data_IF_659368101131
#
_entry.id   IF_659368101131
#
_cell.length_a   1.000
_cell.length_b   1.000
_cell.length_c   1.000
_cell.angle_alpha   90.00
_cell.angle_beta   90.00
_cell.angle_gamma   90.00
#
_symmetry.space_group_name_H-M   'P 1'
#
loop_
_entity.id
_entity.type
_entity.pdbx_description
1 polymer ?
#
# COMPACT_ATOMS: atom_id res chain seq x y z
N UNK A 1 11.00 -21.52 -3.87
CA UNK A 1 11.42 -20.24 -4.56
C UNK A 1 11.34 -20.56 -5.97
N UNK A 2 10.41 -20.34 -7.17
CA UNK A 2 11.06 -20.24 -8.14
C UNK A 2 12.42 -20.24 -8.80
N UNK A 3 13.02 -21.03 -9.35
CA UNK A 3 14.74 -19.92 -9.92
C UNK A 3 14.55 -18.58 -10.20
N UNK A 4 14.03 -17.46 -10.04
CA UNK A 4 13.94 -16.03 -10.56
C UNK A 4 15.01 -16.00 -11.50
N UNK A 5 14.76 -15.63 -12.72
CA UNK A 5 15.62 -15.39 -13.77
C UNK A 5 16.85 -14.40 -13.37
N UNK A 6 17.72 -14.54 -12.86
CA UNK A 6 18.29 -13.44 -12.27
C UNK A 6 19.01 -13.13 -13.56
N UNK A 7 19.33 -12.21 -14.30
CA UNK A 7 19.58 -11.21 -15.15
C UNK A 7 21.28 -10.41 -14.59
N UNK A 8 22.25 -10.40 -15.45
CA UNK A 8 23.78 -9.85 -14.57
C UNK A 8 23.84 -8.97 -15.61
N UNK A 9 23.95 -8.07 -14.94
CA UNK A 9 24.88 -6.34 -15.72
C UNK A 9 26.11 -6.19 -15.54
N UNK A 10 26.32 -6.09 -17.15
CA UNK A 10 27.78 -5.87 -16.59
C UNK A 10 28.57 -4.43 -17.30
N UNK A 11 27.52 -3.21 -17.86
CA UNK A 11 27.74 -2.07 -17.20
C UNK A 11 28.38 -1.58 -15.89
N UNK A 12 29.33 -0.92 -16.33
CA UNK A 12 29.43 -0.28 -14.75
C UNK A 12 28.33 0.92 -14.76
N UNK A 13 28.07 1.39 -13.34
CA UNK A 13 27.41 2.27 -13.06
C UNK A 13 27.68 3.15 -13.59
N UNK A 14 27.05 3.90 -14.44
CA UNK A 14 27.25 5.55 -14.77
C UNK A 14 26.86 6.62 -13.68
N UNK A 15 27.67 7.75 -13.62
CA UNK A 15 27.47 8.70 -12.53
C UNK A 15 26.63 9.59 -12.61
N UNK A 16 24.67 8.72 -12.27
CA UNK A 16 24.03 9.60 -12.39
C UNK A 16 23.19 10.00 -10.97
N UNK A 17 22.96 10.96 -10.95
CA UNK A 17 22.62 11.57 -9.06
C UNK A 17 21.67 10.99 -8.15
N UNK A 18 20.84 10.19 -9.31
CA UNK A 18 19.54 9.28 -8.39
C UNK A 18 20.01 7.91 -8.06
N UNK A 19 19.62 7.26 -7.35
CA UNK A 19 19.32 5.72 -7.29
C UNK A 19 17.98 5.49 -6.83
N UNK A 20 17.25 4.25 -7.23
CA UNK A 20 16.25 3.79 -6.95
C UNK A 20 16.29 3.07 -6.26
N UNK A 21 16.46 2.02 -5.14
CA UNK A 21 16.65 0.43 -4.42
C UNK A 21 14.91 -0.10 -5.03
N UNK A 22 15.10 -1.13 -5.26
CA UNK A 22 14.00 -1.78 -5.73
C UNK A 22 12.95 -0.95 -6.86
N UNK A 23 12.87 -1.72 -8.07
CA UNK A 23 11.94 -1.62 -9.28
C UNK A 23 10.39 -1.02 -8.99
N UNK A 24 9.96 -1.23 -7.63
CA UNK A 24 8.81 -0.63 -7.63
C UNK A 24 8.92 0.91 -7.53
N UNK A 25 7.76 1.20 -8.28
CA UNK A 25 7.45 2.97 -8.58
C UNK A 25 8.27 3.68 -9.17
N UNK A 26 9.34 2.84 -9.77
CA UNK A 26 10.15 3.45 -10.72
C UNK A 26 9.12 4.54 -12.16
N UNK A 27 7.96 3.93 -12.59
CA UNK A 27 7.21 4.46 -13.22
C UNK A 27 6.21 5.46 -12.93
N UNK A 28 6.43 5.57 -11.37
CA UNK A 28 5.70 7.13 -10.74
C UNK A 28 7.14 8.36 -10.76
N UNK A 29 8.36 7.60 -10.17
CA UNK A 29 9.63 8.68 -9.87
C UNK A 29 10.28 8.95 -11.83
N UNK A 30 9.88 8.22 -12.50
CA UNK A 30 10.33 9.02 -13.87
C UNK A 30 9.16 10.11 -14.49
N UNK A 31 8.44 10.22 -13.39
CA UNK A 31 7.14 11.29 -13.98
C UNK A 31 7.73 12.50 -13.62
N UNK A 32 8.78 12.51 -12.77
CA UNK A 32 9.01 13.82 -11.72
C UNK A 32 10.92 13.78 -11.95
N UNK A 33 11.49 12.86 -12.04
CA UNK A 33 13.21 12.78 -12.29
C UNK A 33 13.49 12.39 -14.04
N UNK A 34 14.24 12.85 -14.46
CA UNK A 34 14.58 12.45 -15.97
C UNK A 34 15.46 10.78 -15.66
N UNK A 35 14.97 9.63 -16.81
CA UNK A 35 14.83 8.15 -16.63
C UNK A 35 16.23 8.27 -16.72
N UNK A 36 17.10 9.29 -17.45
CA UNK A 36 18.31 8.96 -17.73
C UNK A 36 19.34 9.40 -16.35
N UNK A 37 18.76 10.35 -15.86
CA UNK A 37 19.26 10.47 -13.87
C UNK A 37 19.00 9.16 -13.07
N UNK A 38 18.42 8.21 -13.75
CA UNK A 38 17.74 7.39 -12.47
C UNK A 38 18.43 5.50 -12.69
N UNK A 39 19.50 5.14 -11.42
CA UNK A 39 19.64 4.11 -11.43
C UNK A 39 19.36 3.30 -10.85
N UNK A 40 18.33 1.96 -11.40
CA UNK A 40 17.42 1.06 -10.48
C UNK A 40 18.60 -0.14 -9.81
N UNK A 41 18.40 -0.01 -8.48
CA UNK A 41 19.24 -1.11 -7.73
C UNK A 41 18.27 -2.52 -7.51
N UNK A 42 18.01 -3.24 -8.55
CA UNK A 42 17.38 -4.00 -8.23
C UNK A 42 17.76 -5.79 -8.04
N UNK A 43 17.65 -6.49 -7.43
CA UNK A 43 17.87 -8.33 -7.27
C UNK A 43 17.92 -8.91 -8.58
N UNK A 44 16.10 -8.55 -9.32
CA UNK A 44 16.16 -9.34 -10.69
C UNK A 44 17.42 -9.12 -11.48
N UNK A 45 18.01 -7.38 -11.44
CA UNK A 45 19.13 -7.40 -12.37
C UNK A 45 20.22 -6.92 -11.42
N UNK A 46 21.03 -8.32 -11.37
CA UNK A 46 22.74 -7.34 -10.55
C UNK A 46 23.54 -7.53 -11.22
N UNK A 47 24.49 -6.63 -10.72
CA UNK A 47 25.36 -5.78 -11.30
C UNK A 47 26.54 -6.49 -11.13
N UNK A 48 27.27 -7.17 -11.78
CA UNK A 48 28.66 -8.09 -11.57
C UNK A 48 29.52 -7.17 -10.44
N UNK A 49 29.70 -5.84 -10.64
CA UNK A 49 31.25 -5.45 -10.39
C UNK A 49 30.39 -4.96 -8.88
N UNK A 50 29.30 -4.74 -8.44
CA UNK A 50 28.99 -4.65 -7.11
C UNK A 50 28.80 -5.98 -6.46
N UNK A 51 28.65 -6.99 -7.01
CA UNK A 51 28.50 -8.27 -6.79
C UNK A 51 29.69 -8.81 -6.23
N UNK A 52 31.06 -8.78 -7.16
CA UNK A 52 32.16 -8.88 -7.15
C UNK A 52 32.74 -8.14 -5.67
N UNK A 53 32.48 -6.81 -5.44
CA UNK A 53 32.47 -6.25 -4.66
C UNK A 53 32.21 -6.98 -3.00
N UNK A 54 31.13 -7.03 -2.83
CA UNK A 54 30.34 -7.93 -2.07
C UNK A 54 31.37 -8.92 -1.35
N UNK A 55 31.38 -9.88 -2.98
CA UNK A 55 31.71 -10.90 -2.21
C UNK A 55 33.53 -10.75 -1.94
N UNK A 56 34.29 -10.43 -2.39
CA UNK A 56 35.52 -10.13 -2.08
C UNK A 56 35.65 -9.44 -0.39
N UNK A 57 34.40 -8.78 -0.30
CA UNK A 57 34.62 -8.55 1.25
C UNK A 57 34.18 -9.51 2.69
N UNK A 58 33.67 -10.85 2.09
CA UNK A 58 32.94 -11.51 2.55
C UNK A 58 31.71 -11.51 2.74
N UNK A 59 31.01 -10.87 1.87
CA UNK A 59 29.31 -10.81 2.56
C UNK A 59 28.69 -11.33 1.59
N UNK A 60 27.51 -11.62 2.05
CA UNK A 60 26.33 -12.65 1.21
C UNK A 60 24.86 -12.28 1.24
N UNK A 61 24.74 -11.25 1.82
CA UNK A 61 23.38 -10.67 1.98
C UNK A 61 22.83 -9.66 0.65
N UNK A 62 21.72 -9.52 0.66
CA UNK A 62 21.00 -8.01 -0.35
C UNK A 62 21.16 -6.99 0.16
N UNK A 63 21.56 -6.58 1.55
CA UNK A 63 22.07 -5.14 2.33
C UNK A 63 23.68 -5.27 2.09
N UNK A 64 24.10 -6.43 1.86
CA UNK A 64 25.90 -5.98 1.67
C UNK A 64 25.71 -5.75 -0.16
N UNK A 65 24.84 -5.92 -0.77
CA UNK A 65 24.90 -5.98 -1.99
C UNK A 65 24.47 -4.58 -2.60
N UNK A 66 23.40 -4.24 -1.81
CA UNK A 66 22.95 -2.53 -2.01
C UNK A 66 23.98 -2.21 -1.20
N UNK A 67 24.70 -2.05 -0.22
CA UNK A 67 26.20 -1.33 0.23
C UNK A 67 27.20 -1.57 -0.84
N UNK A 68 27.44 -2.25 -1.40
CA UNK A 68 28.03 -2.25 -2.19
C UNK A 68 27.98 -1.79 -3.74
N UNK A 69 27.06 -1.46 -4.12
CA UNK A 69 26.38 -0.96 -4.98
C UNK A 69 26.03 0.75 -4.86
N UNK A 70 26.18 0.99 -3.86
CA UNK A 70 26.06 2.45 -3.49
C UNK A 70 27.77 2.80 -3.20
N UNK A 71 28.19 1.96 -3.02
CA UNK A 71 29.94 2.30 -2.95
C UNK A 71 30.93 2.84 -3.87
N UNK A 72 29.79 1.61 -5.55
CA UNK A 72 30.65 2.25 -6.72
C UNK A 72 29.94 3.52 -7.28
N UNK A 73 28.48 3.28 -7.15
CA UNK A 73 27.79 4.18 -7.52
C UNK A 73 27.98 6.01 -7.10
N UNK A 74 27.83 6.06 -6.17
CA UNK A 74 28.14 7.11 -5.63
C UNK A 74 26.98 7.91 -5.29
N UNK A 75 25.60 7.73 -5.59
CA UNK A 75 24.45 8.71 -5.84
C UNK A 75 24.77 9.81 -4.89
N UNK A 76 23.92 10.67 -5.26
CA UNK A 76 23.56 11.84 -4.02
C UNK A 76 22.31 11.72 -3.30
N UNK A 77 21.22 11.05 -4.51
CA UNK A 77 19.87 10.79 -3.83
C UNK A 77 19.53 9.09 -4.05
N UNK A 78 19.13 8.71 -2.88
CA UNK A 78 18.54 6.89 -2.72
C UNK A 78 16.96 7.17 -2.47
N UNK A 79 16.35 7.13 -3.42
CA UNK A 79 14.73 6.75 -3.14
C UNK A 79 14.35 5.02 -2.93
N UNK A 80 13.38 4.91 -2.53
CA UNK A 80 12.94 3.76 -1.93
C UNK A 80 10.85 3.83 -2.17
N UNK A 81 10.62 2.53 -3.24
CA UNK A 81 9.10 2.37 -2.58
C UNK A 81 8.60 1.51 -1.67
N UNK A 82 9.68 1.02 -1.37
CA UNK A 82 9.89 -0.21 -0.28
C UNK A 82 10.30 0.56 0.90
N UNK A 83 9.33 1.64 1.78
CA UNK A 83 8.91 1.94 2.85
C UNK A 83 9.18 0.91 3.56
N UNK A 84 8.66 -0.09 4.13
CA UNK A 84 8.23 -1.27 4.67
C UNK A 84 9.75 -1.68 4.62
N UNK A 85 10.90 -1.99 3.81
CA UNK A 85 11.93 -2.06 4.10
C UNK A 85 12.41 -1.77 4.81
N UNK A 86 12.94 -2.09 6.28
CA UNK A 86 13.68 -1.67 7.42
C UNK A 86 15.27 -1.48 7.01
N UNK A 87 15.87 -2.38 6.19
CA UNK A 87 17.26 -1.94 5.88
C UNK A 87 17.49 -0.92 5.27
N UNK A 88 16.74 -0.49 4.40
CA UNK A 88 16.99 0.52 3.96
C UNK A 88 17.17 2.33 4.58
N UNK A 89 16.54 2.40 5.57
CA UNK A 89 16.92 2.84 7.11
C UNK A 89 18.35 2.82 7.45
N UNK A 90 18.54 1.72 7.71
CA UNK A 90 20.06 1.38 8.39
C UNK A 90 21.34 2.09 6.97
N UNK A 91 20.96 2.28 6.05
CA UNK A 91 21.58 2.62 4.89
C UNK A 91 21.91 3.80 5.25
N UNK A 92 21.28 5.07 5.38
CA UNK A 92 21.36 6.55 6.07
C UNK A 92 22.45 6.35 6.79
N UNK A 93 22.57 5.62 8.02
CA UNK A 93 23.78 5.40 9.07
C UNK A 93 25.03 5.31 8.29
N UNK A 94 25.17 4.39 6.74
CA UNK A 94 26.20 4.18 6.41
C UNK A 94 26.99 5.04 5.73
N UNK A 95 25.90 6.05 4.91
CA UNK A 95 26.23 7.18 3.59
C UNK A 95 25.89 8.22 4.41
N UNK A 96 26.57 8.75 5.34
CA UNK A 96 26.01 10.46 6.07
C UNK A 96 26.07 11.24 5.19
N UNK A 97 26.25 10.93 3.87
CA UNK A 97 26.55 12.45 2.80
C UNK A 97 25.63 11.93 1.63
N UNK A 98 25.16 11.16 1.84
CA UNK A 98 23.98 10.74 0.81
C UNK A 98 22.15 10.53 1.28
N UNK A 99 21.32 11.48 0.44
CA UNK A 99 19.82 12.01 0.85
C UNK A 99 19.58 10.48 1.24
N UNK A 100 18.52 9.73 1.95
CA UNK A 100 17.90 8.72 1.43
C UNK A 100 16.63 9.23 1.57
N UNK A 101 15.16 8.82 0.66
CA UNK A 101 14.24 9.61 0.80
C UNK A 101 13.30 8.26 0.46
N UNK A 102 12.55 7.89 1.45
CA UNK A 102 11.35 6.48 1.74
C UNK A 102 9.98 6.98 0.82
N UNK A 103 9.12 6.46 0.36
CA UNK A 103 7.92 6.93 -0.21
C UNK A 103 7.03 6.02 -0.14
N UNK A 104 6.24 6.26 1.02
CA UNK A 104 5.12 4.99 1.49
C UNK A 104 4.26 4.57 0.42
N UNK A 105 3.82 3.11 0.12
CA UNK A 105 3.25 3.03 -1.37
C UNK A 105 2.04 2.34 -1.00
N UNK A 106 1.63 2.21 0.64
CA UNK A 106 0.38 1.82 0.90
C UNK A 106 0.61 1.87 2.91
N UNK A 107 -0.99 2.01 3.11
CA UNK A 107 -1.45 2.12 4.54
C UNK A 107 -0.36 0.90 4.80
N UNK A 108 -0.03 0.66 6.21
CA UNK A 108 0.53 -0.51 6.80
C UNK A 108 -0.01 -0.92 8.18
N UNK A 109 -0.11 -2.32 8.22
CA UNK A 109 -1.01 -3.00 9.46
C UNK A 109 0.31 -3.70 10.07
N UNK A 110 0.07 -3.63 11.37
CA UNK A 110 1.12 -4.04 12.21
C UNK A 110 1.14 -5.72 12.54
N UNK A 111 0.98 -6.96 11.10
CA UNK A 111 0.57 -7.83 11.43
C UNK A 111 2.18 -8.72 10.45
N UNK A 112 2.80 -9.51 10.90
CA UNK A 112 3.69 -10.45 10.21
C UNK A 112 2.71 -11.73 9.46
N UNK A 113 3.08 -11.43 8.22
CA UNK A 113 2.97 -12.39 7.34
C UNK A 113 4.12 -13.79 7.98
N UNK A 114 4.73 -14.92 7.44
CA UNK A 114 5.76 -15.64 7.56
C UNK A 114 6.91 -15.54 8.15
N UNK A 115 7.15 -14.68 8.68
CA UNK A 115 8.77 -13.69 8.88
C UNK A 115 8.71 -13.64 10.56
N UNK A 116 7.39 -13.84 11.39
CA UNK A 116 6.76 -13.54 12.87
C UNK A 116 7.15 -12.27 13.08
N UNK A 117 6.59 -10.89 12.62
CA UNK A 117 7.15 -9.81 12.94
C UNK A 117 5.73 -8.90 12.22
N UNK A 118 5.26 -8.22 12.88
CA UNK A 118 4.59 -6.98 11.71
C UNK A 118 5.88 -5.61 11.94
N UNK A 119 5.61 -5.19 10.65
CA UNK A 119 6.27 -3.77 10.21
C UNK A 119 6.70 -2.74 11.53
N UNK A 120 5.72 -2.34 12.35
CA UNK A 120 6.24 -1.44 13.23
C UNK A 120 6.89 -2.53 14.52
N UNK A 121 7.06 -3.18 14.75
CA UNK A 121 7.24 -4.30 15.71
C UNK A 121 8.31 -4.27 15.10
N UNK A 122 9.06 -4.53 14.15
CA UNK A 122 10.13 -4.58 13.06
C UNK A 122 11.16 -3.19 13.13
N UNK A 123 10.51 -2.46 13.29
CA UNK A 123 10.97 -0.88 13.51
C UNK A 123 11.30 -0.92 14.45
N UNK A 124 10.45 -1.06 15.78
CA UNK A 124 10.61 -1.37 16.88
C UNK A 124 12.26 -1.74 17.62
N UNK A 125 12.16 -3.19 16.89
CA UNK A 125 13.21 -4.16 17.41
C UNK A 125 14.14 -3.51 16.93
N UNK A 126 14.96 -3.36 15.53
CA UNK A 126 15.44 -2.49 15.23
C UNK A 126 16.32 -1.51 15.56
N UNK A 127 15.16 -0.37 15.74
CA UNK A 127 15.51 0.99 16.53
C UNK A 127 16.39 1.09 17.73
N UNK A 128 15.85 -0.02 18.56
CA UNK A 128 16.54 -0.35 19.32
C UNK A 128 17.55 -0.86 19.76
N UNK A 129 18.47 -1.32 18.06
CA UNK A 129 20.01 -1.84 18.34
C UNK A 129 19.98 -1.39 16.78
N UNK A 130 19.69 -0.29 16.26
CA UNK A 130 20.46 0.14 15.12
C UNK A 130 19.79 1.64 15.16
N UNK A 131 20.35 2.87 14.73
CA UNK A 131 20.11 4.39 14.22
C UNK A 131 19.41 3.87 12.45
N UNK A 132 18.31 3.92 12.94
CA UNK A 132 17.28 4.41 12.03
C UNK A 132 17.44 5.21 11.76
N UNK A 133 17.45 5.91 10.15
CA UNK A 133 16.93 7.36 9.88
C UNK A 133 17.13 7.60 7.73
N UNK A 134 16.25 8.70 7.38
CA UNK A 134 16.35 8.55 6.31
C UNK A 134 16.48 10.09 6.19
N UNK A 135 16.75 10.89 5.10
CA UNK A 135 16.73 12.36 5.69
C UNK A 135 15.12 12.94 4.62
N UNK A 136 14.28 11.97 4.15
CA UNK A 136 12.82 12.52 4.49
C UNK A 136 12.36 11.14 4.10
N UNK A 137 11.01 11.07 4.74
CA UNK A 137 10.01 10.03 4.72
C UNK A 137 8.64 10.87 3.98
N UNK A 138 8.27 10.15 2.66
CA UNK A 138 6.86 10.79 2.09
C UNK A 138 5.52 9.41 2.29
N UNK A 139 4.95 10.56 2.95
CA UNK A 139 4.01 9.83 3.85
C UNK A 139 2.48 9.97 3.94
N UNK A 140 1.35 9.33 3.49
CA UNK A 140 0.32 9.33 3.23
C UNK A 140 -0.40 10.42 4.06
N UNK A 141 -0.47 10.38 5.41
CA UNK A 141 -1.54 11.43 5.95
C UNK A 141 -0.22 11.62 7.41
N UNK A 142 -0.95 12.62 8.00
CA UNK A 142 -0.22 12.98 9.68
C UNK A 142 0.27 11.87 10.22
N UNK A 143 -1.01 10.99 10.28
CA UNK A 143 -1.27 9.75 11.22
C UNK A 143 0.30 8.65 10.76
N UNK A 144 0.57 8.52 10.19
CA UNK A 144 2.22 7.51 9.00
C UNK A 144 2.71 8.60 9.53
N UNK A 145 2.95 9.68 9.29
CA UNK A 145 3.68 10.64 9.93
C UNK A 145 4.26 10.57 11.45
N UNK A 146 3.26 9.97 12.37
CA UNK A 146 3.86 10.29 13.54
C UNK A 146 4.59 8.60 13.68
N UNK A 147 3.68 7.44 13.46
CA UNK A 147 3.87 6.69 13.73
C UNK A 147 5.43 5.86 12.95
N UNK A 148 5.85 6.65 11.68
CA UNK A 148 7.32 6.12 11.09
C UNK A 148 8.37 6.96 11.96
N UNK A 149 7.91 8.50 12.13
CA UNK A 149 9.00 9.61 13.14
C UNK A 149 9.30 8.59 14.53
N UNK A 150 8.14 8.01 15.44
CA UNK A 150 8.52 7.20 16.52
C UNK A 150 9.43 6.56 16.86
N UNK A 151 10.30 5.79 15.20
CA UNK A 151 11.24 4.48 15.40
C UNK A 151 12.40 5.28 14.15
N UNK A 152 11.87 6.26 13.47
CA UNK A 152 13.31 6.57 12.11
C UNK A 152 13.27 8.46 11.93
N UNK A 153 14.29 8.60 12.57
CA UNK A 153 14.71 9.78 12.37
C UNK A 153 14.77 10.42 10.98
N UNK A 154 13.81 11.18 10.60
CA UNK A 154 13.12 11.63 9.12
C UNK A 154 12.66 12.94 9.07
N UNK A 155 12.69 13.55 8.08
CA UNK A 155 11.65 14.46 8.47
C UNK A 155 10.57 14.51 7.19
N UNK A 156 9.07 14.30 8.12
CA UNK A 156 8.34 13.49 7.10
C UNK A 156 7.59 14.60 6.08
N UNK A 157 7.19 14.12 4.61
CA UNK A 157 6.70 14.98 4.09
C UNK A 157 5.36 14.11 4.01
N UNK A 158 4.01 15.17 4.18
CA UNK A 158 2.85 14.35 3.84
C UNK A 158 2.25 14.82 2.23
N UNK A 159 3.18 13.52 1.60
CA UNK A 159 2.27 13.93 -0.04
C UNK A 159 1.09 12.97 -0.18
N UNK A 160 0.54 12.66 0.58
CA UNK A 160 -0.25 11.17 -0.16
C UNK A 160 0.26 9.80 -0.73
N UNK A 161 -0.71 9.18 -1.58
CA UNK A 161 -0.39 8.82 -2.71
C UNK A 161 0.11 8.93 -3.58
N UNK A 162 1.00 9.24 -3.92
CA UNK A 162 1.58 10.16 -5.38
C UNK A 162 1.12 9.47 -6.69
N UNK A 163 0.67 7.89 -6.66
CA UNK A 163 -0.10 7.46 -7.77
C UNK A 163 -1.76 7.65 -7.74
N UNK A 164 -1.88 7.94 -7.15
CA UNK A 164 -3.98 8.38 -6.39
C UNK A 164 -3.75 9.70 -6.79
N UNK A 165 -3.07 10.71 -6.45
CA UNK A 165 -2.09 11.94 -7.12
C UNK A 165 -2.26 12.44 -8.64
N UNK A 166 -1.20 11.35 -9.41
CA UNK A 166 -1.30 11.54 -10.79
C UNK A 166 -2.36 10.86 -11.48
N UNK A 167 -3.48 9.74 -11.05
CA UNK A 167 -4.13 9.23 -11.81
C UNK A 167 -5.57 10.21 -11.72
N UNK A 168 -5.64 11.03 -10.99
CA UNK A 168 -6.94 11.65 -10.29
C UNK A 168 -8.24 11.55 -11.05
N UNK A 169 -9.13 11.97 -11.47
CA UNK A 169 -10.42 12.21 -11.54
C UNK A 169 -10.37 11.81 -13.25
N UNK A 170 -9.64 11.45 -13.83
CA UNK A 170 -9.36 11.81 -15.35
C UNK A 170 -9.89 10.56 -15.72
N UNK A 171 -10.29 9.29 -14.90
CA UNK A 171 -10.88 8.13 -16.46
C UNK A 171 -11.64 8.09 -16.35
N UNK A 172 -12.81 8.54 -16.93
CA UNK A 172 -14.81 7.84 -16.57
C UNK A 172 -14.83 6.90 -17.08
N UNK A 173 -15.30 6.03 -16.24
CA UNK A 173 -16.23 4.60 -16.52
C UNK A 173 -16.98 4.72 -17.78
N UNK A 174 -17.18 3.67 -18.30
CA UNK A 174 -18.39 3.34 -19.18
C UNK A 174 -19.42 2.89 -18.38
N UNK A 175 -18.80 1.47 -17.42
CA UNK A 175 -20.30 1.21 -16.70
C UNK A 175 -20.11 1.76 -15.54
N UNK A 176 -21.89 2.06 -15.13
CA UNK A 176 -21.68 2.31 -13.77
C UNK A 176 -21.89 1.56 -12.66
N UNK A 177 -21.67 1.23 -11.26
CA UNK A 177 -22.77 0.77 -9.99
C UNK A 177 -22.54 1.00 -9.21
N UNK A 178 -23.71 0.61 -8.85
CA UNK A 178 -24.25 1.45 -6.88
C UNK A 178 -23.36 1.09 -6.12
N UNK A 179 -22.70 -0.06 -6.16
CA UNK A 179 -21.53 -1.01 -5.11
C UNK A 179 -20.60 -1.30 -5.83
N UNK A 180 -19.25 -1.10 -5.25
CA UNK A 180 -18.26 -2.09 -5.59
C UNK A 180 -17.42 -2.00 -4.37
N UNK A 181 -16.91 -3.77 -4.40
CA UNK A 181 -15.88 -4.18 -3.16
C UNK A 181 -14.92 -4.27 -3.87
N UNK A 182 -13.44 -3.39 -3.25
CA UNK A 182 -12.52 -3.72 -3.61
C UNK A 182 -11.91 -4.55 -2.96
N UNK A 183 -11.46 -5.84 -3.68
CA UNK A 183 -10.50 -6.90 -2.73
C UNK A 183 -9.45 -7.11 -2.11
N UNK A 184 -9.18 -7.76 -1.48
CA UNK A 184 -7.70 -7.94 -0.52
C UNK A 184 -7.10 -9.39 -0.56
N UNK A 185 -8.10 -10.27 -1.27
CA UNK A 185 -7.80 -11.35 -1.32
C UNK A 185 -6.37 -11.78 -2.15
N UNK A 186 -5.49 -12.57 -1.71
CA UNK A 186 -3.96 -12.89 -2.34
C UNK A 186 -3.86 -14.23 -2.30
N UNK A 187 -4.25 -14.77 -3.29
CA UNK A 187 -4.05 -16.35 -3.83
C UNK A 187 -3.02 -16.79 -3.36
N UNK A 188 -2.65 -17.62 -2.87
CA UNK A 188 -0.92 -18.22 -2.61
C UNK A 188 -0.70 -19.60 -3.27
N UNK A 189 0.43 -20.00 -3.81
CA UNK A 189 0.57 -21.15 -4.46
C UNK A 189 0.38 -22.32 -3.68
N UNK A 190 0.00 -22.19 -2.50
CA UNK A 190 -0.03 -23.31 -1.57
C UNK A 190 -1.77 -23.11 -1.10
N UNK A 191 -2.23 -24.20 -0.72
CA UNK A 191 -3.58 -23.86 0.09
C UNK A 191 -3.50 -22.95 1.13
N UNK A 192 -4.57 -22.06 1.23
CA UNK A 192 -5.08 -21.03 2.19
C UNK A 192 -4.78 -21.85 3.81
N UNK A 193 -4.96 -23.07 3.59
CA UNK A 193 -5.00 -23.62 4.96
C UNK A 193 -3.89 -23.62 5.73
N UNK A 194 -2.91 -24.02 4.48
CA UNK A 194 -1.27 -24.31 4.81
C UNK A 194 -0.18 -22.82 5.32
N UNK A 195 -1.04 -21.63 4.66
CA UNK A 195 -0.24 -20.52 4.72
C UNK A 195 -0.59 -19.57 6.41
N UNK A 196 0.22 -18.82 6.92
CA UNK A 196 0.10 -19.00 8.81
C UNK A 196 0.49 -17.11 8.44
N UNK A 197 -0.28 -16.36 8.98
CA UNK A 197 -0.50 -15.36 9.56
C UNK A 197 0.11 -15.17 10.74
N UNK A 198 1.00 -14.22 11.53
CA UNK A 198 1.43 -14.20 12.81
C UNK A 198 1.35 -12.89 13.56
N UNK A 199 0.46 -12.90 14.73
CA UNK A 199 0.04 -11.81 15.54
C UNK A 199 0.65 -12.16 17.24
N UNK A 200 2.14 -11.81 17.33
CA UNK A 200 2.92 -12.05 18.10
C UNK A 200 3.35 -13.70 18.33
N UNK A 201 3.25 -14.04 19.46
CA UNK A 201 3.38 -15.65 19.46
C UNK A 201 1.87 -16.85 18.88
N UNK A 202 0.64 -15.73 18.31
CA UNK A 202 -0.38 -16.51 17.70
C UNK A 202 -0.18 -16.41 16.17
N UNK A 203 -1.06 -17.36 15.91
CA UNK A 203 -0.70 -17.73 14.24
C UNK A 203 -2.62 -17.99 14.16
N UNK A 204 -2.93 -17.39 12.80
CA UNK A 204 -3.99 -17.91 11.58
C UNK A 204 -3.70 -18.68 10.92
N UNK A 205 -4.40 -19.35 10.19
CA UNK A 205 -4.63 -19.63 8.35
C UNK A 205 -4.97 -18.44 7.47
N UNK A 206 -4.24 -18.19 6.30
CA UNK A 206 -4.94 -17.23 5.24
C UNK A 206 -6.19 -17.46 5.13
N UNK A 207 -6.61 -18.70 5.07
CA UNK A 207 -8.12 -19.11 5.15
C UNK A 207 -9.04 -18.15 6.33
N UNK A 208 -9.10 -18.42 7.61
CA UNK A 208 -9.18 -18.09 8.68
C UNK A 208 -9.04 -16.40 8.23
N UNK A 209 -7.99 -15.85 7.85
CA UNK A 209 -7.92 -14.41 7.65
C UNK A 209 -8.65 -13.54 6.79
N UNK A 210 -9.35 -14.52 5.24
CA UNK A 210 -9.76 -14.45 4.54
C UNK A 210 -11.24 -13.85 4.93
N UNK A 211 -11.83 -14.89 5.91
CA UNK A 211 -12.96 -15.50 5.99
C UNK A 211 -13.48 -13.68 6.22
N UNK A 212 -13.43 -12.72 6.30
CA UNK A 212 -13.60 -11.39 6.84
C UNK A 212 -14.43 -10.77 5.03
N UNK A 213 -13.26 -11.16 4.23
CA UNK A 213 -13.87 -10.50 2.63
C UNK A 213 -15.20 -11.44 1.88
N UNK A 214 -14.88 -12.98 2.83
CA UNK A 214 -16.49 -13.72 2.15
C UNK A 214 -17.37 -13.25 2.79
N UNK A 215 -17.63 -12.84 4.24
CA UNK A 215 -19.06 -12.33 5.15
C UNK A 215 -19.50 -11.01 4.08
N UNK A 216 -18.13 -9.93 4.36
CA UNK A 216 -18.69 -8.80 3.57
C UNK A 216 -19.31 -9.09 2.31
N UNK A 217 -19.04 -9.39 1.45
CA UNK A 217 -18.95 -10.22 -0.30
C UNK A 217 -20.51 -10.79 -0.02
N UNK A 218 -20.37 -11.69 0.71
CA UNK A 218 -22.07 -12.46 1.39
C UNK A 218 -23.45 -11.38 1.54
N UNK A 219 -23.10 -10.92 2.36
CA UNK A 219 -23.96 -9.04 2.59
C UNK A 219 -24.40 -8.46 1.73
N UNK A 220 -23.10 -8.09 1.24
CA UNK A 220 -23.11 -6.96 -0.08
C UNK A 220 -24.13 -7.37 -1.23
N UNK A 221 -23.72 -8.61 -1.64
CA UNK A 221 -24.56 -9.63 -2.76
C UNK A 221 -26.49 -9.42 -1.94
N UNK A 222 -26.96 -9.82 -1.07
CA UNK A 222 -27.67 -10.16 -0.37
C UNK A 222 -28.34 -9.06 -0.19
N UNK A 223 -27.78 -7.55 0.50
CA UNK A 223 -28.04 -6.36 0.57
C UNK A 223 -28.68 -5.64 -1.26
N UNK A 224 -27.48 -5.98 -1.91
CA UNK A 224 -27.57 -5.26 -3.18
C UNK A 224 -28.79 -5.75 -4.22
N UNK A 225 -29.09 -7.06 -3.74
CA UNK A 225 -30.47 -7.51 -4.69
C UNK A 225 -31.65 -7.55 -3.86
N UNK A 226 -31.62 -7.17 -2.54
CA UNK A 226 -33.11 -6.71 -1.52
C UNK A 226 -33.06 -5.36 -2.23
N UNK A 227 -32.40 -4.44 -2.48
CA UNK A 227 -32.47 -3.12 -2.51
C UNK A 227 -32.10 -2.86 -3.78
N UNK A 228 -32.10 -3.82 -5.03
CA UNK A 228 -32.20 -3.50 -6.44
C UNK A 228 -31.02 -2.82 -7.13
N UNK A 229 -30.00 -2.94 -6.45
CA UNK A 229 -28.78 -2.01 -6.85
C UNK A 229 -27.54 -3.05 -7.81
N UNK A 230 -27.24 -2.14 -7.97
CA UNK A 230 -25.86 -3.12 -8.95
C UNK A 230 -24.65 -3.56 -8.16
N UNK A 231 -23.98 -4.79 -8.34
CA UNK A 231 -22.98 -4.71 -7.16
C UNK A 231 -21.97 -5.92 -7.85
N UNK A 232 -20.46 -5.40 -7.86
CA UNK A 232 -19.35 -5.25 -8.53
C UNK A 232 -18.50 -5.77 -7.25
N UNK A 233 -17.44 -6.97 -7.66
CA UNK A 233 -16.27 -7.25 -6.76
C UNK A 233 -15.01 -6.96 -7.55
N UNK A 234 -14.01 -6.07 -7.10
CA UNK A 234 -13.04 -5.84 -8.21
C UNK A 234 -11.60 -6.58 -7.65
N UNK A 235 -11.15 -7.28 -8.65
CA UNK A 235 -9.94 -8.25 -7.88
C UNK A 235 -8.44 -7.33 -7.44
N UNK A 236 -8.06 -7.70 -7.45
CA UNK A 236 -6.68 -7.36 -6.89
C UNK A 236 -5.80 -8.01 -7.62
N UNK A 237 -5.20 -9.33 -8.27
CA UNK A 237 -4.49 -9.68 -8.80
C UNK A 237 -4.58 -9.94 -10.41
N UNK A 238 -3.83 -9.43 -11.13
CA UNK A 238 -3.85 -10.27 -12.64
C UNK A 238 -3.61 -11.33 -13.40
N UNK A 239 -2.92 -12.02 -12.86
CA UNK A 239 -2.32 -12.93 -12.78
C UNK A 239 -2.54 -14.44 -12.10
N UNK A 240 -3.90 -14.16 -11.24
CA UNK A 240 -4.38 -15.50 -10.48
C UNK A 240 -6.11 -14.77 -10.52
N UNK A 241 -6.26 -13.95 -11.02
CA UNK A 241 -7.99 -13.81 -11.24
C UNK A 241 -9.10 -14.86 -11.16
N UNK A 242 -8.38 -15.85 -11.91
CA UNK A 242 -9.81 -17.06 -11.77
C UNK A 242 -9.80 -17.52 -10.46
N UNK A 243 -8.69 -18.14 -9.49
CA UNK A 243 -8.71 -18.15 -7.89
C UNK A 243 -9.35 -16.78 -7.45
N UNK A 244 -9.48 -15.67 -7.76
CA UNK A 244 -10.02 -14.82 -6.82
C UNK A 244 -11.41 -14.83 -7.44
N UNK A 245 -11.55 -14.86 -8.42
CA UNK A 245 -13.55 -14.82 -8.85
C UNK A 245 -13.91 -16.08 -8.03
N UNK A 246 -13.53 -17.22 -8.28
CA UNK A 246 -14.36 -18.55 -7.37
C UNK A 246 -13.80 -18.09 -6.13
N UNK A 247 -12.98 -17.95 -5.75
CA UNK A 247 -13.69 -17.31 -3.96
C UNK A 247 -14.54 -16.27 -3.50
N UNK A 248 -14.67 -15.22 -4.58
CA UNK A 248 -15.81 -14.62 -4.38
C UNK A 248 -17.20 -14.95 -4.55
N UNK A 249 -17.36 -15.61 -6.16
CA UNK A 249 -18.23 -16.28 -6.42
C UNK A 249 -18.86 -17.06 -5.39
N UNK A 250 -17.98 -18.61 -4.89
CA UNK A 250 -18.05 -19.41 -4.18
C UNK A 250 -18.92 -18.20 -2.37
N UNK A 251 -17.96 -17.37 -2.05
CA UNK A 251 -18.64 -16.48 -1.15
C UNK A 251 -20.20 -15.98 -1.37
N UNK A 252 -20.72 -15.36 -2.36
CA UNK A 252 -21.69 -15.15 -2.62
C UNK A 252 -22.97 -16.20 -2.61
N UNK A 253 -22.65 -17.12 -2.69
CA UNK A 253 -23.39 -17.92 -2.28
C UNK A 253 -24.44 -18.41 -3.69
N UNK A 254 -25.73 -18.29 -3.37
CA UNK A 254 -26.87 -17.81 -4.35
C UNK A 254 -27.11 -16.89 -4.61
N UNK A 255 -26.19 -15.85 -5.21
CA UNK A 255 -26.43 -14.25 -5.36
C UNK A 255 -25.28 -14.09 -6.72
N UNK A 256 -25.97 -13.78 -7.69
CA UNK A 256 -24.81 -13.48 -9.03
C UNK A 256 -24.14 -11.79 -8.43
N UNK A 257 -22.89 -12.09 -8.79
CA UNK A 257 -21.84 -11.18 -8.58
C UNK A 257 -21.41 -10.76 -9.62
N UNK A 258 -20.55 -9.59 -10.21
CA UNK A 258 -19.90 -9.10 -11.40
C UNK A 258 -18.61 -9.28 -11.15
N UNK A 259 -17.89 -9.97 -11.14
CA UNK A 259 -16.10 -10.10 -10.95
C UNK A 259 -15.47 -9.55 -11.99
N UNK A 260 -14.61 -8.05 -11.55
CA UNK A 260 -13.91 -7.56 -12.67
C UNK A 260 -12.48 -7.53 -12.36
N UNK A 261 -11.99 -8.43 -13.15
CA UNK A 261 -10.40 -8.37 -12.95
C UNK A 261 -9.71 -7.93 -12.82
N UNK A 262 -8.43 -7.27 -12.56
CA UNK A 262 -7.58 -6.13 -12.17
C UNK A 262 -6.42 -6.38 -13.53
N UNK A 263 -6.64 -5.41 -14.74
CA UNK A 263 -5.85 -6.03 -16.09
C UNK A 263 -4.92 -5.02 -16.41
N UNK A 264 -4.83 -3.94 -15.43
CA UNK A 264 -3.82 -2.89 -15.69
C UNK A 264 -3.34 -2.55 -14.43
N UNK A 265 -2.10 -1.30 -14.18
CA UNK A 265 -1.89 -0.20 -13.13
C UNK A 265 -3.17 0.33 -12.76
N UNK A 266 -3.69 0.74 -13.62
CA UNK A 266 -4.60 1.88 -13.80
C UNK A 266 -6.33 1.09 -13.26
N UNK A 267 -6.33 0.55 -14.18
CA UNK A 267 -7.92 -0.55 -14.50
C UNK A 267 -8.44 0.02 -12.66
N UNK A 268 -7.65 -0.72 -11.50
CA UNK A 268 -8.57 -0.59 -10.67
C UNK A 268 -8.77 0.95 -10.14
N UNK A 269 -8.19 1.84 -10.61
CA UNK A 269 -8.73 3.10 -10.50
C UNK A 269 -10.10 3.49 -11.16
N UNK A 270 -9.95 2.86 -12.52
CA UNK A 270 -11.01 2.92 -13.73
C UNK A 270 -12.23 2.54 -13.61
N UNK A 271 -12.05 1.39 -12.39
CA UNK A 271 -13.75 0.91 -11.95
C UNK A 271 -14.32 1.29 -10.36
N UNK A 272 -12.66 1.85 -9.70
CA UNK A 272 -13.39 2.45 -8.72
C UNK A 272 -14.04 3.53 -9.14
N UNK A 273 -13.45 5.08 -9.85
CA UNK A 273 -14.23 5.88 -10.25
C UNK A 273 -15.56 5.56 -10.92
N UNK A 274 -15.87 4.39 -11.17
CA UNK A 274 -17.43 3.78 -11.36
C UNK A 274 -18.67 3.72 -10.44
N UNK A 275 -17.89 3.89 -9.32
CA UNK A 275 -18.93 3.21 -8.15
C UNK A 275 -19.24 4.57 -7.40
N UNK A 276 -20.71 4.41 -7.08
CA UNK A 276 -21.95 5.31 -6.04
C UNK A 276 -20.50 5.20 -5.02
N UNK A 277 -20.89 3.89 -3.96
CA UNK A 277 -20.01 3.70 -3.17
C UNK A 277 -19.10 2.49 -3.34
N UNK A 278 -17.69 3.13 -2.75
CA UNK A 278 -16.47 2.14 -2.68
C UNK A 278 -16.63 1.02 -1.19
N UNK A 279 -16.74 0.23 -1.34
CA UNK A 279 -16.38 -0.62 -0.05
C UNK A 279 -15.45 -1.62 -0.20
N UNK A 280 -14.04 -1.56 1.36
CA UNK A 280 -13.39 -2.22 1.19
C UNK A 280 -13.26 -2.60 3.08
N UNK A 281 -12.31 -3.38 2.71
CA UNK A 281 -11.87 -4.33 4.10
C UNK A 281 -10.90 -3.65 4.89
N UNK A 282 -9.66 -3.41 4.27
CA UNK A 282 -8.15 -2.79 4.34
C UNK A 282 -7.49 -2.58 3.41
N UNK A 283 -8.38 -2.34 2.15
CA UNK A 283 -7.19 -1.61 1.01
C UNK A 283 -7.17 -0.22 1.10
N UNK A 284 -5.72 -0.29 0.89
CA UNK A 284 -5.26 1.17 0.60
C UNK A 284 -6.40 2.27 -0.34
N UNK A 285 -6.56 1.31 -1.66
CA UNK A 285 -7.46 2.42 -2.59
C UNK A 285 -8.51 2.81 -1.56
N UNK A 286 -9.07 2.26 -0.58
CA UNK A 286 -10.09 2.82 -0.04
C UNK A 286 -9.84 4.20 0.47
N UNK A 287 -8.95 4.94 1.20
CA UNK A 287 -8.15 5.15 1.69
C UNK A 287 -8.03 6.52 0.69
N UNK A 288 -7.68 6.16 -0.66
CA UNK A 288 -7.21 6.67 -1.75
C UNK A 288 -8.45 7.78 -2.36
N UNK A 289 -9.50 7.20 -2.34
CA UNK A 289 -11.26 7.14 -2.77
C UNK A 289 -11.60 8.49 -1.85
N UNK A 290 -11.53 7.88 -0.84
CA UNK A 290 -11.66 8.95 0.50
C UNK A 290 -11.35 10.05 0.72
N UNK A 291 -9.66 10.07 0.39
CA UNK A 291 -9.00 11.29 0.38
C UNK A 291 -9.41 11.88 -1.15
N UNK A 292 -10.08 11.80 -1.94
CA UNK A 292 -10.70 12.09 -3.07
C UNK A 292 -12.09 12.86 -3.17
N UNK A 293 -12.79 12.40 -1.78
CA UNK A 293 -13.90 12.86 -1.71
C UNK A 293 -15.30 12.07 -1.91
N UNK A 294 -14.63 10.55 -2.47
CA UNK A 294 -15.56 9.58 -3.00
C UNK A 294 -16.02 9.33 -1.85
N UNK A 295 -17.65 8.52 -1.90
CA UNK A 295 -18.47 7.51 -0.69
C UNK A 295 -17.31 6.21 -0.85
N UNK A 296 -17.34 6.16 0.49
CA UNK A 296 -16.28 4.96 0.69
C UNK A 296 -17.45 4.62 1.90
N UNK A 297 -17.12 2.89 2.50
CA UNK A 297 -17.38 2.70 3.60
C UNK A 297 -16.28 1.48 3.65
N UNK A 298 -15.86 1.47 5.07
CA UNK A 298 -15.25 0.40 5.37
C UNK A 298 -15.69 -0.50 6.12
N UNK A 299 -15.35 -1.73 6.30
CA UNK A 299 -16.01 -2.89 7.03
C UNK A 299 -15.06 -3.08 7.39
N UNK A 300 -14.17 -2.98 7.97
CA UNK A 300 -12.33 -3.05 8.43
C UNK A 300 -12.78 -4.19 9.66
N UNK A 301 -13.46 -5.33 9.74
CA UNK A 301 -13.92 -5.98 10.74
C UNK A 301 -12.83 -6.99 10.81
N UNK A 302 -11.83 -7.28 10.45
CA UNK A 302 -10.95 -8.37 9.99
C UNK A 302 -10.67 -8.65 11.91
N UNK A 303 -10.32 -8.24 12.55
CA UNK A 303 -9.82 -8.53 13.91
C UNK A 303 -10.93 -9.29 14.71
N UNK A 304 -12.20 -8.29 14.21
CA UNK A 304 -13.43 -8.94 15.14
C UNK A 304 -13.58 -10.35 14.66
N UNK A 305 -13.51 -10.71 13.10
CA UNK A 305 -13.50 -11.64 12.46
C UNK A 305 -12.66 -12.86 13.28
N UNK A 306 -11.50 -12.98 13.63
CA UNK A 306 -10.23 -14.13 14.44
C UNK A 306 -10.22 -13.52 15.72
N UNK A 307 -11.22 -13.01 16.47
CA UNK A 307 -11.09 -12.20 17.80
C UNK A 307 -10.59 -14.23 18.35
N UNK A 308 -11.16 -14.74 17.89
CA UNK A 308 -11.45 -15.78 18.94
C UNK A 308 -10.22 -17.09 18.81
N UNK A 309 -9.46 -16.64 17.73
CA UNK A 309 -8.23 -17.02 17.66
C UNK A 309 -6.83 -16.43 18.35
N UNK A 310 -7.17 -15.07 18.11
CA UNK A 310 -6.33 -13.63 18.33
C UNK A 310 -6.63 -13.30 20.17
N UNK A 311 -5.63 -12.91 21.08
CA UNK A 311 -5.67 -12.93 22.25
C UNK A 311 -5.83 -10.86 22.22
N UNK A 312 -6.79 -10.31 23.54
CA UNK A 312 -6.79 -9.31 23.53
C UNK A 312 -5.30 -8.14 23.11
N UNK A 313 -4.27 -8.69 23.46
CA UNK A 313 -3.11 -8.03 23.14
C UNK A 313 -2.77 -7.48 21.79
N UNK A 314 -3.41 -8.38 21.12
CA UNK A 314 -3.30 -8.01 19.57
C UNK A 314 -4.08 -7.28 18.90
N UNK A 315 -5.24 -6.67 19.66
CA UNK A 315 -5.92 -5.89 18.89
C UNK A 315 -5.78 -4.20 19.04
N UNK A 316 -4.04 -3.77 19.65
CA UNK A 316 -3.06 -2.66 19.43
C UNK A 316 -2.92 -2.35 18.74
N UNK A 317 -2.76 -3.92 17.16
CA UNK A 317 -2.22 -3.76 16.22
C UNK A 317 -3.31 -3.14 15.48
N UNK A 318 -2.94 -2.35 14.46
CA UNK A 318 -3.58 -0.80 13.42
C UNK A 318 -3.88 -1.52 12.27
N UNK A 319 -4.87 -2.65 12.75
CA UNK A 319 -5.63 -3.52 11.68
C UNK A 319 -7.24 -2.73 11.03
N UNK A 320 -6.79 -2.32 9.86
CA UNK A 320 -8.55 -2.09 9.41
C UNK A 320 -8.21 -0.64 9.39
N UNK A 321 -9.70 0.02 9.70
CA UNK A 321 -9.61 1.38 10.12
C UNK A 321 -8.84 1.85 11.57
N UNK A 322 -8.15 2.61 11.48
CA UNK A 322 -7.39 3.69 12.56
C UNK A 322 -8.39 3.44 13.85
N UNK A 323 -7.59 2.44 14.95
CA UNK A 323 -8.37 2.54 16.39
C UNK A 323 -8.18 3.91 17.08
N UNK A 324 -7.74 4.42 16.73
CA UNK A 324 -7.40 5.87 17.86
C UNK A 324 -8.56 6.69 17.08
N UNK A 325 -9.16 6.42 16.39
CA UNK A 325 -10.61 7.23 15.55
C UNK A 325 -11.80 6.13 16.49
N UNK A 326 -11.86 5.40 17.11
CA UNK A 326 -12.35 4.57 17.50
C UNK A 326 -13.40 3.44 16.47
N UNK A 327 -13.89 2.43 16.88
CA UNK A 327 -14.49 1.06 16.56
C UNK A 327 -14.91 1.20 15.21
N UNK A 328 -16.03 2.50 15.48
CA UNK A 328 -16.84 2.44 14.52
C UNK A 328 -17.41 3.88 14.72
N UNK A 329 -17.63 4.71 13.25
CA UNK A 329 -17.69 5.65 12.74
C UNK A 329 -19.26 5.44 12.09
N UNK A 330 -19.49 6.93 11.04
CA UNK A 330 -20.15 7.01 9.75
C UNK A 330 -19.81 6.57 8.80
N UNK A 331 -19.20 5.95 8.61
CA UNK A 331 -18.42 5.26 7.39
C UNK A 331 -17.30 4.29 7.62
N UNK A 332 -17.45 3.80 8.82
CA UNK A 332 -16.68 2.53 8.86
C UNK A 332 -17.14 1.94 10.20
N UNK A 333 -16.76 0.55 10.55
CA UNK A 333 -16.86 -0.63 11.63
C UNK A 333 -15.68 -1.45 11.24
N UNK A 334 -15.02 -1.85 12.74
CA UNK A 334 -14.26 -2.51 12.89
C UNK A 334 -15.08 -3.84 13.61
N UNK A 335 -16.31 -3.93 13.78
CA UNK A 335 -17.10 -4.93 14.09
C UNK A 335 -17.46 -6.18 12.71
N UNK A 336 -17.33 -7.25 13.10
CA UNK A 336 -17.77 -8.19 11.62
C UNK A 336 -19.79 -8.62 11.89
N UNK A 337 -19.93 -7.86 12.70
CA UNK A 337 -21.45 -8.02 12.99
C UNK A 337 -22.56 -7.31 11.51
N UNK A 338 -23.44 -8.21 10.96
CA UNK A 338 -24.03 -7.71 9.66
C UNK A 338 -25.11 -5.98 9.73
N UNK A 339 -24.88 -5.99 11.23
CA UNK A 339 -26.23 -5.13 11.41
C UNK A 339 -25.20 -3.66 11.95
N UNK A 340 -24.24 -4.06 12.15
CA UNK A 340 -23.19 -2.70 11.89
C UNK A 340 -22.32 -2.49 10.28
N UNK A 341 -22.56 -3.67 9.46
CA UNK A 341 -22.22 -3.24 7.91
C UNK A 341 -23.54 -2.42 7.29
N UNK A 342 -25.17 -2.60 7.98
CA UNK A 342 -25.83 -2.17 6.93
C UNK A 342 -26.40 -0.95 7.69
N UNK A 343 -25.92 -0.84 9.12
CA UNK A 343 -25.58 0.85 9.26
C UNK A 343 -24.92 1.46 8.49
N UNK A 344 -23.54 0.92 8.47
CA UNK A 344 -22.13 1.74 7.62
C UNK A 344 -22.68 2.37 6.31
N UNK A 345 -23.25 1.51 5.42
CA UNK A 345 -23.65 1.41 3.95
C UNK A 345 -25.19 2.49 3.84
N UNK A 346 -25.47 2.22 4.86
CA UNK A 346 -27.10 2.80 5.00
C UNK A 346 -26.82 4.13 5.39
N UNK A 347 -25.95 4.21 6.11
CA UNK A 347 -25.45 5.92 6.54
C UNK A 347 -24.61 6.41 5.98
N UNK A 348 -23.95 5.91 4.41
CA UNK A 348 -22.62 6.51 3.35
C UNK A 348 -23.99 6.45 2.48
N UNK A 349 -25.00 6.07 2.11
CA UNK A 349 -25.94 6.09 0.99
C UNK A 349 -26.88 7.29 1.16
N UNK A 350 -27.15 7.30 2.30
CA UNK A 350 -28.10 8.29 2.98
C UNK A 350 -27.68 9.98 2.79
N UNK A 351 -26.47 10.13 2.77
CA UNK A 351 -25.37 11.23 2.86
C UNK A 351 -25.71 11.74 1.68
N UNK A 352 -25.96 13.20 1.40
CA UNK A 352 -25.62 14.51 -0.10
C UNK A 352 -24.11 14.73 -0.16
N UNK A 353 -23.73 14.73 -1.22
CA UNK A 353 -22.80 15.33 -1.24
C UNK A 353 -21.78 16.10 -0.01
N UNK A 354 -22.77 17.21 0.14
CA UNK A 354 -22.22 18.07 0.93
C UNK A 354 -22.10 17.52 2.89
N UNK A 355 -22.71 16.50 2.77
CA UNK A 355 -23.28 16.02 4.14
C UNK A 355 -21.75 15.13 4.13
N UNK A 356 -21.44 14.43 2.89
CA UNK A 356 -20.20 13.41 2.93
C UNK A 356 -19.30 14.23 2.81
N UNK A 357 -18.73 15.43 2.49
CA UNK A 357 -17.68 16.24 2.59
C UNK A 357 -17.50 16.85 3.76
N UNK A 358 -18.74 17.53 4.81
CA UNK A 358 -18.23 17.69 5.72
C UNK A 358 -18.12 16.57 6.86
N UNK A 359 -18.94 14.85 6.56
CA UNK A 359 -18.52 13.88 7.55
C UNK A 359 -16.81 13.55 7.20
N UNK A 360 -16.63 13.96 6.29
CA UNK A 360 -14.53 13.24 5.57
C UNK A 360 -13.87 14.44 6.16
N UNK A 361 -14.38 15.58 6.43
CA UNK A 361 -12.97 16.98 6.51
C UNK A 361 -13.01 16.16 7.53
N UNK A 362 -12.81 15.87 8.90
CA UNK A 362 -12.17 15.63 9.88
C UNK A 362 -10.80 14.57 9.53
N UNK A 363 -11.05 13.51 8.55
CA UNK A 363 -9.99 12.68 8.37
C UNK A 363 -9.29 13.08 6.96
N UNK A 364 -9.40 14.03 6.15
CA UNK A 364 -8.58 14.22 5.28
C UNK A 364 -7.36 14.72 5.88
N UNK A 365 -6.09 14.45 5.38
CA UNK A 365 -4.57 15.04 5.96
C UNK A 365 -4.23 13.76 6.59
N UNK A 366 -5.51 13.46 7.60
CA UNK A 366 -5.04 12.74 9.04
C UNK A 366 -4.58 11.08 8.35
N UNK A 367 -5.72 10.79 7.58
CA UNK A 367 -5.47 9.39 7.20
C UNK A 367 -4.65 9.36 5.54
N UNK A 368 -4.57 10.38 4.87
CA UNK A 368 -4.55 10.32 3.40
C UNK A 368 -4.77 11.92 3.04
N UNK A 369 -3.40 12.47 2.64
CA UNK A 369 -3.99 14.00 1.63
C UNK A 369 -4.16 13.31 0.17
N UNK A 370 -4.42 14.36 -0.19
CA UNK A 370 -4.68 14.58 -1.99
C UNK A 370 -4.13 15.30 -2.24
N UNK A 371 -3.22 15.15 -3.02
CA UNK A 371 -2.51 16.74 -3.94
C UNK A 371 -2.53 16.78 -5.39
N UNK A 372 -3.54 16.42 -5.91
CA UNK A 372 -3.35 16.33 -7.69
C UNK A 372 -1.99 17.34 -8.18
N UNK A 373 -1.00 16.41 -9.11
CA UNK A 373 -0.04 16.72 -9.50
C UNK A 373 0.78 16.33 -8.55
N UNK A 374 0.85 15.96 -7.33
CA UNK A 374 2.15 15.92 -6.38
C UNK A 374 2.87 17.40 -6.02
N UNK A 375 2.32 17.92 -5.72
CA UNK A 375 2.86 19.45 -4.95
C UNK A 375 4.07 19.68 -4.06
N UNK A 376 3.51 19.19 -3.20
CA UNK A 376 4.38 18.73 -2.26
C UNK A 376 5.73 17.83 -2.17
N UNK A 377 5.68 16.81 -2.78
CA UNK A 377 6.62 15.76 -3.29
C UNK A 377 7.71 16.48 -4.22
N UNK A 378 6.91 17.05 -5.22
CA UNK A 378 8.01 18.47 -5.92
C UNK A 378 8.45 19.53 -5.24
N UNK A 379 7.84 19.84 -4.35
CA UNK A 379 8.48 21.25 -3.84
C UNK A 379 9.33 20.18 -2.94
N UNK A 380 9.44 19.49 -2.19
CA UNK A 380 10.58 18.58 -1.61
C UNK A 380 11.85 18.29 -2.78
N UNK A 381 11.44 18.01 -3.80
CA UNK A 381 12.79 17.61 -4.81
C UNK A 381 13.44 18.94 -4.91
N UNK A 382 12.52 19.73 -5.27
CA UNK A 382 13.36 20.80 -6.03
C UNK A 382 13.73 21.72 -4.61
N UNK A 383 12.94 21.64 -3.17
CA UNK A 383 13.99 22.24 -2.46
C UNK A 383 15.49 21.44 -1.91
N UNK A 384 15.55 20.16 -1.87
CA UNK A 384 16.35 18.95 -1.91
C UNK A 384 17.65 19.25 -3.18
N UNK A 385 17.00 20.25 -4.07
CA UNK A 385 18.05 20.31 -5.60
C UNK A 385 18.16 18.94 -6.43
N UNK A 386 17.37 18.30 -6.49
CA UNK A 386 16.96 16.86 -6.95
C UNK A 386 17.01 17.24 -8.51
N UNK A 387 17.34 16.62 -9.50
CA UNK A 387 16.85 17.16 -11.14
C UNK A 387 15.72 16.55 -11.14
N UNK A 388 14.70 17.81 -11.31
CA UNK A 388 13.15 17.35 -12.21
C UNK A 388 12.95 17.65 -13.65
N UNK A 389 12.07 16.61 -14.15
CA UNK A 389 11.57 17.21 -15.32
C UNK A 389 11.00 18.45 -15.62
N UNK A 390 11.80 19.12 -16.87
CA UNK A 390 10.73 20.44 -16.79
C UNK A 390 9.31 20.22 -17.43
N UNK A 391 8.23 20.96 -16.37
CA UNK A 391 7.00 21.05 -16.86
C UNK A 391 6.25 21.16 -18.48
N UNK A 392 7.11 21.70 -19.11
CA UNK A 392 6.97 21.73 -20.59
C UNK A 392 6.76 20.54 -21.19
N UNK A 393 7.43 19.58 -21.00
CA UNK A 393 7.60 17.99 -21.67
C UNK A 393 6.28 16.86 -21.19
N UNK A 394 5.11 17.08 -19.67
CA UNK A 394 3.91 16.74 -19.77
C UNK A 394 2.88 16.89 -20.68
N UNK A 395 2.99 17.92 -21.47
CA UNK A 395 2.11 18.33 -22.52
C UNK A 395 2.10 17.82 -23.89
N UNK A 396 2.58 16.77 -23.91
CA UNK A 396 3.13 15.91 -25.38
C UNK A 396 2.16 14.66 -25.30
#
# INVERSE_FOLDING_TARGET
MPMANFKLSFALPKGKQVALVGASGASILTKYIPEDEIEVIDIERMNVFALFRMLVVGKKSLFDYTVAYIKIFKPQFVFTFLDNNVDFYKLAAIFPRVKFIAIQNGQRANYANQLGFGFFDHLKNDSAKYKLSAHAICVLGTTSAKQYTQYIQAKPVVTGSLKNNLIGNQIMPTERFDIVYVSQHAPFEIPNSEVKFFFGNKSITAEEFYTIEQRVVRFLAAHSKLTNQSFAVLGKRTDSSQFEREFFTSAAGPHKIQFIPRTSETSTYEFCNSASILVTTDSTIGYEFLARGKKVAFLSARIDAIDHVLSQEVHDTDFGFPLELGTSGPFWTNSANESEFERVIGSVQSMSDAQWASTISPYNEVLMAYQPGNTAFIQMLRSEGIPTQNEGSQRA
#
